data_IF_459215714075
#
_entry.id   IF_459215714075
#
_cell.length_a   1.000
_cell.length_b   1.000
_cell.length_c   1.000
_cell.angle_alpha   90.00
_cell.angle_beta   90.00
_cell.angle_gamma   90.00
#
_symmetry.space_group_name_H-M   'P 1'
#
loop_
_entity.id
_entity.type
_entity.pdbx_description
1 polymer ?
#
# COMPACT_ATOMS: atom_id res chain seq x y z
N UNK A 1 -3.42 -6.54 13.92
CA UNK A 1 -3.37 -7.08 12.40
C UNK A 1 -1.50 -6.37 13.05
N UNK A 2 -0.73 -7.84 12.55
CA UNK A 2 0.47 -7.06 12.66
C UNK A 2 0.72 -5.96 11.16
N UNK A 3 1.89 -5.22 11.11
CA UNK A 3 1.70 -4.46 10.27
C UNK A 3 2.11 -5.05 8.62
N UNK A 4 2.84 -6.24 8.64
CA UNK A 4 2.63 -6.83 7.42
C UNK A 4 1.55 -7.72 6.82
N UNK A 5 0.55 -8.02 7.89
CA UNK A 5 -0.54 -8.42 7.95
C UNK A 5 -1.80 -7.41 7.21
N UNK A 6 -1.55 -6.45 7.53
CA UNK A 6 -2.68 -5.24 7.36
C UNK A 6 -1.98 -4.48 5.80
N UNK A 7 -0.59 -4.76 5.58
CA UNK A 7 -0.12 -4.20 4.26
C UNK A 7 -1.28 -5.55 3.27
N UNK A 8 -0.68 -6.48 2.97
CA UNK A 8 -1.44 -7.74 2.57
C UNK A 8 -2.60 -7.72 2.38
N UNK A 9 -3.53 -7.62 3.17
CA UNK A 9 -4.90 -7.21 3.57
C UNK A 9 -5.33 -5.78 2.44
N UNK A 10 -4.05 -5.01 2.99
CA UNK A 10 -5.20 -3.57 1.94
C UNK A 10 -4.82 -4.02 0.65
N UNK A 11 -3.39 -4.33 0.26
CA UNK A 11 -2.98 -4.93 -1.22
C UNK A 11 -4.20 -5.73 -2.27
N UNK A 12 -4.52 -6.41 -1.54
CA UNK A 12 -5.41 -7.57 -1.96
C UNK A 12 -7.05 -7.41 -1.84
N UNK A 13 -7.79 -6.24 -0.94
CA UNK A 13 -8.69 -5.47 -1.17
C UNK A 13 -9.09 -4.54 -1.77
N UNK A 14 -8.02 -3.51 -2.22
CA UNK A 14 -7.46 -2.08 -2.50
C UNK A 14 -6.89 -2.79 -4.12
N UNK A 15 -6.35 -3.33 -4.19
CA UNK A 15 -5.24 -3.81 -5.40
C UNK A 15 -6.18 -4.52 -6.30
N UNK A 16 -5.78 -6.00 -5.60
CA UNK A 16 -6.07 -7.35 -6.44
C UNK A 16 -7.22 -7.55 -6.59
N UNK A 17 -8.21 -7.52 -5.92
CA UNK A 17 -9.94 -7.87 -5.79
C UNK A 17 -10.35 -6.76 -6.68
N UNK A 18 -9.86 -6.27 -7.19
CA UNK A 18 -10.88 -4.50 -7.85
C UNK A 18 -10.43 -4.54 -9.35
N UNK A 19 -9.24 -5.33 -9.83
CA UNK A 19 -8.56 -5.19 -11.06
C UNK A 19 -8.51 -6.36 -12.01
N UNK A 20 -8.75 -6.67 -12.88
CA UNK A 20 -8.53 -7.46 -13.73
C UNK A 20 -7.03 -7.73 -14.87
N UNK A 21 -5.61 -8.17 -14.69
CA UNK A 21 -4.81 -8.33 -15.41
C UNK A 21 -4.30 -9.17 -16.38
N UNK A 22 -4.19 -8.51 -17.76
CA UNK A 22 -4.56 -9.32 -18.24
C UNK A 22 -3.05 -10.21 -18.62
N UNK A 23 -1.90 -9.60 -18.45
CA UNK A 23 -0.58 -10.22 -18.23
C UNK A 23 0.10 -9.55 -17.18
N UNK A 24 1.56 -10.97 -16.90
CA UNK A 24 2.09 -10.60 -15.61
C UNK A 24 2.77 -9.46 -15.09
N UNK A 25 3.77 -8.51 -16.39
CA UNK A 25 4.21 -7.58 -16.18
C UNK A 25 2.86 -6.01 -15.58
N UNK A 26 1.63 -6.05 -15.82
CA UNK A 26 1.05 -5.41 -15.80
C UNK A 26 0.57 -5.12 -14.62
N UNK A 27 0.34 -6.48 -13.78
CA UNK A 27 -0.06 -7.01 -12.53
C UNK A 27 1.56 -6.48 -11.43
N UNK A 28 2.57 -7.16 -12.14
CA UNK A 28 3.95 -6.64 -11.20
C UNK A 28 4.01 -5.04 -11.28
N UNK A 29 3.53 -3.99 -12.27
CA UNK A 29 3.72 -3.08 -12.63
C UNK A 29 2.83 -2.11 -11.16
N UNK A 30 1.72 -2.91 -11.50
CA UNK A 30 0.18 -2.60 -10.10
C UNK A 30 1.06 -2.69 -8.73
N UNK A 31 1.38 -3.39 -8.78
CA UNK A 31 1.81 -4.16 -7.00
C UNK A 31 3.15 -2.74 -6.45
N UNK A 32 4.34 -2.76 -7.87
CA UNK A 32 5.26 -2.21 -7.50
C UNK A 32 4.64 -0.60 -7.59
N UNK A 33 3.85 0.05 -8.12
CA UNK A 33 3.40 1.16 -7.64
C UNK A 33 2.71 1.45 -6.38
N UNK A 34 1.46 0.44 -6.19
CA UNK A 34 0.60 0.51 -5.01
C UNK A 34 1.92 0.16 -3.83
N UNK A 35 3.40 -0.15 -3.97
CA UNK A 35 3.67 -0.81 -2.94
C UNK A 35 4.47 0.67 -2.42
N UNK A 36 5.19 1.28 -3.72
CA UNK A 36 6.20 2.46 -3.11
C UNK A 36 5.44 3.84 -3.30
N UNK A 37 4.43 4.09 -3.84
CA UNK A 37 3.65 4.76 -3.92
C UNK A 37 2.34 5.10 -3.40
N UNK A 38 1.57 4.28 -3.54
CA UNK A 38 0.18 4.25 -2.74
C UNK A 38 0.31 4.07 -1.59
N UNK A 39 0.79 2.78 -1.14
CA UNK A 39 0.50 2.73 0.19
C UNK A 39 1.58 2.94 1.54
N UNK A 40 2.26 3.92 0.91
CA UNK A 40 3.49 3.94 1.59
C UNK A 40 3.41 5.67 1.50
N UNK A 41 3.08 7.06 0.15
CA UNK A 41 3.81 7.97 0.13
C UNK A 41 1.77 8.90 0.38
N UNK A 42 1.51 7.93 -0.45
CA UNK A 42 -0.13 8.57 -0.38
C UNK A 42 -1.49 8.34 0.38
N UNK A 43 -1.62 6.93 0.61
CA UNK A 43 -2.68 6.10 1.98
C UNK A 43 -2.37 7.06 3.43
N UNK A 44 -3.53 7.41 3.88
CA UNK A 44 -3.41 7.77 5.14
C UNK A 44 -3.53 6.35 6.01
N UNK A 45 -3.21 6.60 7.37
CA UNK A 45 -3.09 4.88 7.86
C UNK A 45 -3.63 5.45 9.34
N UNK A 46 -5.00 4.95 9.53
CA UNK A 46 -5.40 5.47 11.19
C UNK A 46 -4.77 5.10 11.61
N UNK A 47 -4.08 3.84 12.11
CA UNK A 47 -2.94 3.42 13.01
C UNK A 47 -1.44 4.69 13.13
N UNK A 48 -1.57 5.31 12.48
CA UNK A 48 -0.54 6.24 12.17
C UNK A 48 -0.97 7.81 12.46
N UNK A 49 -1.83 7.48 12.65
CA UNK A 49 -3.00 9.49 13.29
C UNK A 49 -3.07 9.89 11.88
N UNK A 50 -3.95 9.30 11.12
CA UNK A 50 -3.66 9.70 9.41
C UNK A 50 -2.97 10.14 8.75
N UNK A 51 -1.55 9.74 8.82
CA UNK A 51 -0.03 10.19 8.51
C UNK A 51 0.00 8.90 7.42
N UNK A 52 0.41 8.57 6.37
CA UNK A 52 1.81 7.87 5.47
C UNK A 52 2.55 7.21 6.39
N UNK A 53 2.91 6.09 5.57
CA UNK A 53 4.31 5.23 6.72
C UNK A 53 5.45 5.87 6.16
N UNK A 54 5.47 6.88 5.18
CA UNK A 54 6.60 7.59 5.11
C UNK A 54 6.32 8.85 5.87
N UNK A 55 5.39 9.66 5.88
CA UNK A 55 5.49 11.10 7.06
C UNK A 55 5.85 10.24 8.51
N UNK A 56 5.05 8.99 8.82
CA UNK A 56 4.94 8.54 10.32
C UNK A 56 6.79 8.45 10.77
N UNK A 57 7.40 7.75 9.17
CA UNK A 57 9.16 7.29 9.70
C UNK A 57 9.66 8.96 9.56
N UNK A 58 9.41 9.84 8.88
CA UNK A 58 10.42 10.77 8.92
C UNK A 58 10.04 11.94 9.88
N UNK A 59 8.63 11.78 10.04
CA UNK A 59 8.49 12.96 11.91
C UNK A 59 8.92 12.41 12.94
N UNK A 60 9.36 11.23 12.98
CA UNK A 60 10.01 10.50 14.43
C UNK A 60 11.45 11.09 14.37
N UNK A 61 12.24 11.67 13.88
CA UNK A 61 13.42 12.29 13.46
C UNK A 61 13.39 13.83 14.12
#
# INVERSE_FOLDING_TARGET
NAPMERYFNTLKNDLIYQHYYHTEQELYAAIEEFAYVHYNHVRPHSYNNYKTPFEARYEAV
#
